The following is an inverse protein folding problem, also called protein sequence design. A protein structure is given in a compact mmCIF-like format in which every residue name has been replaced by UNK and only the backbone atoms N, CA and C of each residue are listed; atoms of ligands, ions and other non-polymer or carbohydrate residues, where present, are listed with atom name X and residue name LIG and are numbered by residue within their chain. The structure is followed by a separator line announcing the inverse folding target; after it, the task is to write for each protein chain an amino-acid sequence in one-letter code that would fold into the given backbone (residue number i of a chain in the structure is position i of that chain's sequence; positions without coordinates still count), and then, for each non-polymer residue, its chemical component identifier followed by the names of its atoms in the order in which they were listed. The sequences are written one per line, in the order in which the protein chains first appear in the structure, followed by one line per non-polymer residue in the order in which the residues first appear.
data_IF_758735616129
#
_entry.id   IF_758735616129
#
_cell.length_a   1.000
_cell.length_b   1.000
_cell.length_c   1.000
_cell.angle_alpha   90.00
_cell.angle_beta   90.00
_cell.angle_gamma   90.00
#
_symmetry.space_group_name_H-M   'P 1'
#
loop_
_entity.id
_entity.type
_entity.pdbx_description
1 polymer ?
#
# COMPACT_ATOMS: atom_id res chain seq x y z
N UNK A 1 16.56 -6.07 14.57
CA UNK A 1 16.26 -7.48 13.87
C UNK A 1 14.65 -7.50 13.88
N UNK A 2 14.37 -7.89 12.71
CA UNK A 2 13.02 -7.93 12.43
C UNK A 2 12.06 -8.92 12.76
N UNK A 3 12.81 -9.71 12.96
CA UNK A 3 11.86 -11.05 13.45
C UNK A 3 11.01 -11.85 12.67
N UNK A 4 10.12 -12.07 13.78
CA UNK A 4 8.70 -12.86 13.03
C UNK A 4 8.33 -11.70 11.75
N UNK A 5 8.07 -10.46 12.43
CA UNK A 5 7.69 -9.17 11.39
C UNK A 5 7.96 -9.85 9.92
N UNK A 6 9.26 -10.22 9.76
CA UNK A 6 9.98 -10.45 8.47
C UNK A 6 9.83 -11.68 8.03
N UNK A 7 8.80 -12.61 8.44
CA UNK A 7 8.80 -14.11 7.95
C UNK A 7 7.65 -14.69 7.11
N UNK A 8 7.84 -14.42 5.83
CA UNK A 8 7.08 -14.67 4.62
C UNK A 8 6.28 -15.89 5.37
N UNK A 9 7.04 -17.07 5.86
CA UNK A 9 5.87 -18.40 6.36
C UNK A 9 4.90 -18.01 7.49
N UNK A 10 5.33 -17.08 8.19
CA UNK A 10 4.24 -16.98 9.01
C UNK A 10 2.64 -17.08 8.27
N UNK A 11 1.43 -17.72 9.01
CA UNK A 11 0.40 -17.35 8.57
C UNK A 11 -0.51 -16.09 9.31
N UNK A 12 0.17 -15.17 8.36
CA UNK A 12 -0.55 -13.81 8.39
C UNK A 12 -2.22 -13.73 8.42
N UNK A 13 -2.69 -13.47 9.40
CA UNK A 13 -4.18 -13.54 10.04
C UNK A 13 -4.50 -11.64 10.38
N UNK A 14 -5.21 -11.41 10.39
CA UNK A 14 -6.42 -9.96 10.49
C UNK A 14 -5.77 -10.40 12.57
N UNK A 15 -6.57 -11.39 13.20
CA UNK A 15 -6.50 -11.36 14.51
C UNK A 15 -4.60 -11.69 15.11
N UNK A 16 -3.89 -11.72 13.89
CA UNK A 16 -2.31 -12.04 14.16
C UNK A 16 -1.79 -10.70 14.67
N UNK A 17 -2.22 -10.29 13.27
CA UNK A 17 -1.57 -8.55 13.46
C UNK A 17 -2.24 -7.72 14.34
N UNK A 18 -3.33 -7.87 14.55
CA UNK A 18 -4.35 -6.97 15.91
C UNK A 18 -3.86 -7.32 17.50
N UNK A 19 -3.11 -8.40 17.47
CA UNK A 19 -3.08 -9.24 18.66
C UNK A 19 -1.86 -8.61 19.52
N UNK A 20 -0.96 -8.40 18.37
CA UNK A 20 0.51 -8.14 18.88
C UNK A 20 1.04 -7.00 17.90
N UNK A 21 0.08 -5.72 17.83
CA UNK A 21 0.38 -4.43 16.67
C UNK A 21 1.44 -3.39 17.91
N UNK A 22 1.65 -3.64 19.29
CA UNK A 22 2.58 -3.08 19.67
C UNK A 22 3.81 -3.51 19.36
N UNK A 23 3.98 -4.81 19.25
CA UNK A 23 5.17 -5.66 19.38
C UNK A 23 5.44 -5.77 17.57
N UNK A 24 4.94 -5.71 16.54
CA UNK A 24 5.22 -5.79 15.23
C UNK A 24 6.30 -4.73 14.70
N UNK A 25 7.09 -4.96 14.21
CA UNK A 25 8.07 -4.08 13.19
C UNK A 25 7.22 -3.61 12.01
N UNK A 26 6.58 -3.04 11.63
CA UNK A 26 5.87 -2.43 11.24
C UNK A 26 6.25 -2.16 9.30
N UNK A 27 7.63 -1.55 9.22
CA UNK A 27 8.09 -1.36 8.23
C UNK A 27 7.82 -2.56 7.28
N UNK A 28 8.48 -4.01 7.60
CA UNK A 28 9.08 -5.21 6.79
C UNK A 28 7.36 -5.58 6.76
N UNK A 29 6.17 -5.66 7.73
CA UNK A 29 4.45 -6.35 7.40
C UNK A 29 4.53 -5.51 6.59
N UNK A 30 4.32 -4.31 6.15
CA UNK A 30 3.87 -3.26 4.92
C UNK A 30 4.01 -3.30 3.64
N UNK A 31 5.70 -3.74 3.73
CA UNK A 31 6.31 -3.52 2.23
C UNK A 31 6.06 -5.06 2.21
N UNK A 32 5.34 -6.03 2.67
CA UNK A 32 5.25 -7.50 1.83
C UNK A 32 3.82 -8.07 1.60
N UNK A 33 3.77 -8.25 -0.12
CA UNK A 33 2.52 -8.69 -0.18
C UNK A 33 2.64 -10.07 0.34
N UNK A 34 1.80 -9.62 1.65
CA UNK A 34 0.79 -10.23 2.47
C UNK A 34 -0.16 -10.71 1.39
N UNK A 35 -0.56 -12.21 1.31
CA UNK A 35 -1.36 -12.29 0.12
C UNK A 35 -2.35 -11.28 0.00
N UNK A 36 -3.17 -10.88 -1.21
CA UNK A 36 -4.04 -10.25 -1.54
C UNK A 36 -5.43 -9.95 -0.52
N UNK A 37 -5.09 -11.23 0.61
CA UNK A 37 -6.65 -11.95 1.44
C UNK A 37 -6.37 -11.14 2.60
N UNK A 38 -5.10 -10.71 3.42
CA UNK A 38 -5.01 -9.77 4.60
C UNK A 38 -5.61 -9.02 4.99
N UNK A 39 -5.25 -7.43 3.97
CA UNK A 39 -5.43 -5.92 3.90
C UNK A 39 -6.84 -5.88 3.15
N UNK A 40 -7.51 -5.30 4.64
CA UNK A 40 -8.93 -4.37 3.99
C UNK A 40 -9.31 -3.18 4.32
N UNK A 41 -10.02 -2.57 4.17
CA UNK A 41 -10.50 -1.04 4.56
C UNK A 41 -9.93 -1.00 6.09
N UNK A 42 -11.28 -2.21 7.06
CA UNK A 42 -11.43 -2.41 8.40
C UNK A 42 -10.19 -2.84 8.93
N UNK A 43 -9.23 -3.40 8.30
CA UNK A 43 -8.09 -3.66 9.26
C UNK A 43 -7.11 -2.66 8.99
N UNK A 44 -6.78 -1.51 8.13
CA UNK A 44 -6.30 -0.44 7.83
C UNK A 44 -6.74 0.30 8.84
N UNK A 45 -7.84 0.80 9.14
CA UNK A 45 -8.11 1.60 9.77
C UNK A 45 -7.74 1.14 11.01
N UNK A 46 -8.11 0.01 11.59
CA UNK A 46 -7.72 -0.55 13.14
C UNK A 46 -5.82 -0.23 13.50
N UNK A 47 -5.20 -0.51 12.16
CA UNK A 47 -3.95 -0.33 12.06
C UNK A 47 -3.10 0.83 11.54
N UNK A 48 -3.93 2.09 11.47
CA UNK A 48 -3.52 3.11 10.78
C UNK A 48 -2.71 3.96 11.81
N UNK A 49 -2.45 3.76 13.00
CA UNK A 49 -1.16 4.13 13.77
C UNK A 49 0.11 3.85 13.36
N UNK A 50 -0.03 2.63 13.39
CA UNK A 50 1.37 1.31 13.50
C UNK A 50 1.58 1.48 12.34
N UNK A 51 0.82 1.30 11.03
CA UNK A 51 1.27 1.29 9.61
C UNK A 51 2.45 2.26 9.16
N UNK A 52 3.67 1.24 8.18
CA UNK A 52 4.54 2.72 8.03
C UNK A 52 3.60 2.69 6.61
N UNK A 53 3.34 3.99 6.60
CA UNK A 53 2.80 4.50 5.02
C UNK A 53 3.87 4.52 3.74
N UNK A 54 4.98 4.68 4.27
CA UNK A 54 6.10 4.43 3.14
C UNK A 54 6.18 3.40 2.68
N UNK A 55 6.31 1.99 3.63
CA UNK A 55 6.51 0.81 3.08
C UNK A 55 5.48 -0.07 2.66
N UNK A 56 4.01 0.62 3.28
CA UNK A 56 2.71 0.19 2.70
C UNK A 56 2.53 0.87 1.35
N UNK A 57 2.85 1.91 0.60
CA UNK A 57 2.39 2.32 -0.37
C UNK A 57 3.44 1.32 -1.53
N UNK A 58 3.82 0.80 -1.25
CA UNK A 58 4.56 0.05 -2.37
C UNK A 58 3.57 -1.56 -2.41
N UNK A 59 3.15 -1.80 -1.87
CA UNK A 59 2.37 -3.15 -1.42
C UNK A 59 0.93 -3.44 -2.38
N UNK A 60 1.39 -3.90 -3.60
CA UNK A 60 0.76 -4.71 -4.58
C UNK A 60 -0.42 -5.38 -4.18
N UNK A 61 -0.42 -6.46 -2.59
CA UNK A 61 -1.88 -6.44 -2.31
C UNK A 61 -2.97 -6.02 -1.72
N UNK A 62 -2.72 -4.53 -1.64
CA UNK A 62 -3.79 -3.67 -1.54
C UNK A 62 -4.53 -3.14 -2.69
N UNK A 63 -5.48 -3.79 -2.87
CA UNK A 63 -6.40 -2.89 -3.65
C UNK A 63 -6.78 -1.51 -3.33
N UNK A 64 -5.70 -0.91 -4.22
CA UNK A 64 -5.68 1.04 -3.68
C UNK A 64 -6.77 1.35 -4.30
N UNK A 65 -7.60 1.68 -3.61
CA UNK A 65 -9.32 2.10 -4.56
C UNK A 65 -8.85 3.42 -4.64
N UNK A 66 -9.57 4.27 -4.91
CA UNK A 66 -10.02 5.82 -5.07
C UNK A 66 -10.71 5.99 -3.62
N UNK A 67 -11.38 5.41 -3.23
CA UNK A 67 -11.73 5.78 -1.67
C UNK A 67 -10.31 5.58 -0.93
N UNK A 68 -9.42 4.90 -0.67
CA UNK A 68 -8.85 4.18 -0.23
C UNK A 68 -7.39 5.66 -0.47
N UNK A 69 -7.17 5.93 -1.56
CA UNK A 69 -6.01 7.12 -2.14
C UNK A 69 -6.65 8.50 -1.24
N UNK A 70 -7.80 8.43 -1.07
CA UNK A 70 -8.93 9.61 -0.63
C UNK A 70 -8.42 10.10 0.57
N UNK A 71 -8.88 8.46 1.35
CA UNK A 71 -9.03 8.51 2.82
C UNK A 71 -7.05 8.79 3.41
N UNK A 72 -6.06 8.41 2.39
CA UNK A 72 -4.66 8.26 2.81
C UNK A 72 -3.84 8.74 2.28
N UNK A 73 -4.65 9.84 1.72
CA UNK A 73 -3.96 10.76 0.63
C UNK A 73 -2.56 11.31 1.33
N UNK A 74 -2.95 12.08 2.35
CA UNK A 74 -1.46 13.03 3.29
C UNK A 74 -0.48 11.65 4.06
N UNK A 75 -1.04 10.54 4.12
CA UNK A 75 -0.26 9.81 4.69
C UNK A 75 0.84 8.79 4.07
N UNK A 76 0.38 8.51 2.63
CA UNK A 76 1.11 7.83 1.67
C UNK A 76 2.13 8.28 0.94
N UNK A 77 2.58 7.65 0.76
CA UNK A 77 3.92 7.91 -0.04
C UNK A 77 3.81 7.87 -1.59
N UNK A 78 3.50 8.93 -2.55
CA UNK A 78 3.06 8.98 -3.81
C UNK A 78 4.21 8.91 -5.07
N UNK A 79 5.41 8.25 -4.38
CA UNK A 79 6.56 8.06 -5.41
C UNK A 79 6.53 6.67 -5.72
N UNK A 80 6.14 5.76 -4.85
CA UNK A 80 5.91 4.60 -4.92
C UNK A 80 4.56 4.52 -5.39
N UNK A 81 3.53 4.77 -4.88
CA UNK A 81 2.03 4.59 -5.38
C UNK A 81 1.85 4.47 -7.17
N UNK A 82 2.86 5.62 -6.80
CA UNK A 82 2.84 6.49 -8.83
C UNK A 82 3.38 5.24 -9.68
N UNK A 83 4.43 4.34 -9.15
CA UNK A 83 4.91 3.32 -9.59
C UNK A 83 4.15 1.76 -9.47
N UNK A 84 3.17 1.65 -8.62
CA UNK A 84 2.63 0.28 -8.00
C UNK A 84 1.48 0.27 -9.35
N UNK A 85 1.91 -0.88 -9.53
CA UNK A 85 1.39 -1.71 -10.65
C UNK A 85 -0.02 -2.37 -10.50
N UNK A 86 -0.21 -2.61 -8.77
CA UNK A 86 -1.70 -2.51 -8.47
C UNK A 86 -2.61 -1.62 -8.24
N UNK A 87 -2.52 -0.45 -9.04
CA UNK A 87 -2.91 0.45 -9.25
C UNK A 87 -3.28 1.06 -11.12
N UNK A 88 -4.23 0.87 -11.31
CA UNK A 88 -4.65 1.21 -12.77
C UNK A 88 -4.65 2.86 -12.82
N UNK A 89 -3.78 2.96 -12.90
CA UNK A 89 -4.00 4.96 -12.86
C UNK A 89 -4.67 5.49 -14.52
N UNK A 90 -6.27 5.15 -13.93
CA UNK A 90 -6.96 5.52 -15.42
C UNK A 90 -6.61 7.04 -15.59
N UNK A 91 -6.71 7.92 -16.61
CA UNK A 91 -7.13 9.45 -16.97
C UNK A 91 -7.74 9.99 -15.71
N UNK A 92 -9.14 10.07 -15.58
CA UNK A 92 -9.49 10.16 -14.26
C UNK A 92 -8.91 10.72 -12.85
N UNK A 93 -8.15 9.21 -12.77
CA UNK A 93 -7.08 9.12 -11.53
C UNK A 93 -5.81 10.28 -11.90
N UNK A 94 -5.27 10.10 -13.39
CA UNK A 94 -4.19 10.62 -13.01
C UNK A 94 -4.46 12.27 -12.82
N UNK A 95 -5.78 12.93 -13.07
CA UNK A 95 -5.95 14.10 -13.66
C UNK A 95 -6.43 14.56 -12.17
N UNK A 96 -6.69 13.86 -11.05
CA UNK A 96 -7.14 14.31 -9.88
C UNK A 96 -6.14 13.87 -9.08
N UNK A 97 -5.25 13.54 -8.76
CA UNK A 97 -3.91 13.11 -8.45
C UNK A 97 -2.82 13.95 -8.76
N UNK A 98 -2.52 14.28 -10.14
CA UNK A 98 -1.40 15.16 -10.75
C UNK A 98 -0.72 15.81 -9.87
N UNK A 99 -0.63 16.49 -8.74
CA UNK A 99 0.16 17.16 -8.04
C UNK A 99 0.67 16.88 -7.01
N UNK A 100 0.15 15.37 -6.41
CA UNK A 100 0.83 14.38 -5.40
C UNK A 100 1.56 13.17 -6.56
N UNK A 101 1.40 13.06 -7.96
CA UNK A 101 1.66 12.05 -8.45
C UNK A 101 3.66 11.87 -8.96
N UNK A 102 4.06 11.24 -8.49
CA UNK A 102 5.21 11.01 -9.45
C UNK A 102 5.90 11.15 -10.54
N UNK A 103 5.69 11.53 -11.43
CA UNK A 103 5.29 11.26 -13.43
C UNK A 103 6.92 10.83 -13.78
N UNK A 104 7.77 10.82 -12.95
CA UNK A 104 9.15 10.20 -13.69
C UNK A 104 8.61 8.60 -13.19
N UNK A 105 8.34 8.52 -11.93
CA UNK A 105 7.73 6.79 -11.27
C UNK A 105 6.54 6.35 -12.28
N UNK A 106 5.56 6.94 -12.54
CA UNK A 106 4.50 6.75 -13.15
C UNK A 106 4.95 5.97 -14.63
N UNK A 107 5.64 6.00 -15.37
CA UNK A 107 6.29 6.02 -16.72
C UNK A 107 6.89 4.39 -16.33
N UNK A 108 7.09 3.86 -15.49
CA UNK A 108 7.44 2.21 -15.18
C UNK A 108 6.22 1.63 -14.52
N UNK A 109 4.63 2.22 -14.52
CA UNK A 109 3.67 1.79 -14.69
C UNK A 109 3.37 1.15 -15.83
N UNK A 110 3.46 -0.09 -16.20
CA UNK A 110 3.32 -0.41 -17.30
C UNK A 110 1.85 -1.15 -17.34
N UNK A 111 0.90 -0.76 -16.65
CA UNK A 111 -0.62 -0.65 -16.64
C UNK A 111 -1.00 0.32 -17.25
N UNK A 112 -0.24 1.67 -17.52
CA UNK A 112 -0.65 2.83 -18.03
C UNK A 112 -1.26 2.52 -19.26
N UNK A 113 -2.53 2.99 -19.56
CA UNK A 113 -3.15 3.05 -20.81
C UNK A 113 -2.44 4.36 -21.20
N UNK A 114 -1.32 4.48 -22.03
CA UNK A 114 -1.11 5.37 -23.10
C UNK A 114 -2.20 5.22 -24.71
N UNK A 115 -2.47 6.76 -24.70
CA UNK A 115 -3.31 7.02 -26.10
C UNK A 115 -2.11 6.79 -26.93
N UNK A 116 -2.07 6.00 -28.05
CA UNK A 116 -1.43 6.35 -29.33
C UNK A 116 -1.26 7.47 -29.85
#
# INVERSE_FOLDING_TARGET
MFGLSNNPYLNWTEELLLKYKEKWHWEGISCYVLGRHVWDDQLLERLEKYIDWTSISWNQGIPWTEDLLDKYQDKSDWGPLSSNISINWSKKLIDKYQNLLDFGRISYNLAMPWPD
#
